data_IF_001735451081
#
_entry.id   IF_001735451081
#
_cell.length_a   1.000
_cell.length_b   1.000
_cell.length_c   1.000
_cell.angle_alpha   90.00
_cell.angle_beta   90.00
_cell.angle_gamma   90.00
#
_symmetry.space_group_name_H-M   'P 1'
#
loop_
_entity.id
_entity.type
_entity.pdbx_description
1 polymer ?
#
# COMPACT_ATOMS: atom_id res chain seq x y z
N UNK A 1 -6.02 -1.54 30.87
CA UNK A 1 -6.06 -1.90 29.87
C UNK A 1 -4.50 -1.23 29.00
N UNK A 2 -3.90 -0.83 29.64
CA UNK A 2 -2.91 -0.34 29.04
C UNK A 2 -1.75 -1.66 28.61
N UNK A 3 -1.48 -2.60 29.68
CA UNK A 3 -0.50 -3.45 28.99
C UNK A 3 -0.68 -4.34 28.26
N UNK A 4 -2.21 -4.22 27.24
CA UNK A 4 -2.27 -4.86 26.10
C UNK A 4 -2.32 -4.01 25.14
N UNK A 5 -2.32 -2.64 25.44
CA UNK A 5 -1.94 -1.69 23.97
C UNK A 5 0.09 -1.23 23.93
N UNK A 6 0.56 -1.53 25.31
CA UNK A 6 1.89 -1.61 24.90
C UNK A 6 2.14 -2.66 24.27
N UNK A 7 1.26 -3.87 24.53
CA UNK A 7 1.87 -5.06 23.67
C UNK A 7 1.52 -5.06 22.43
N UNK A 8 1.16 -4.22 22.04
CA UNK A 8 0.66 -3.95 20.58
C UNK A 8 1.54 -3.02 19.84
N UNK A 9 2.05 -2.39 20.31
CA UNK A 9 3.12 -1.18 20.18
C UNK A 9 4.61 -1.72 20.21
N UNK A 10 4.80 -2.51 21.11
CA UNK A 10 6.02 -2.68 21.51
C UNK A 10 6.24 -3.88 20.39
N UNK A 11 5.46 -4.73 20.28
CA UNK A 11 5.11 -5.76 19.03
C UNK A 11 6.17 -5.84 17.88
N UNK A 12 5.01 -4.28 17.43
CA UNK A 12 4.69 -3.70 15.73
C UNK A 12 6.34 -2.60 15.98
N UNK A 13 6.56 -2.14 16.57
CA UNK A 13 7.71 -0.88 16.60
C UNK A 13 8.80 -2.26 16.57
N UNK A 14 9.17 -3.24 17.51
CA UNK A 14 10.37 -4.28 17.08
C UNK A 14 10.16 -4.81 15.81
N UNK A 15 9.41 -5.53 15.24
CA UNK A 15 9.36 -5.92 13.73
C UNK A 15 9.30 -4.66 12.39
N UNK A 16 8.46 -3.47 12.56
CA UNK A 16 9.43 -2.32 11.99
C UNK A 16 11.14 -2.05 11.85
N UNK A 17 11.04 -1.91 13.42
CA UNK A 17 12.41 -1.87 13.62
C UNK A 17 13.50 -2.73 12.78
N UNK A 18 13.08 -4.19 12.53
CA UNK A 18 13.68 -5.14 11.91
C UNK A 18 13.78 -5.10 10.39
N UNK A 19 12.76 -4.01 10.11
CA UNK A 19 12.46 -3.69 8.19
C UNK A 19 13.81 -2.39 8.36
N UNK A 20 13.56 -1.86 8.96
CA UNK A 20 14.53 -0.51 8.66
C UNK A 20 15.63 -0.85 9.13
N UNK A 21 16.45 -1.84 9.17
CA UNK A 21 17.82 -2.09 9.48
C UNK A 21 18.21 -3.07 8.63
N UNK A 22 17.42 -3.41 7.95
CA UNK A 22 17.58 -4.72 6.80
C UNK A 22 17.64 -6.15 7.21
N UNK A 23 17.13 -6.37 8.48
CA UNK A 23 17.16 -7.19 9.24
C UNK A 23 16.09 -8.34 8.46
N UNK A 24 14.68 -8.08 8.59
CA UNK A 24 13.88 -8.87 7.81
C UNK A 24 13.39 -7.61 6.60
N UNK A 25 13.28 -8.53 5.57
CA UNK A 25 12.29 -8.06 4.50
C UNK A 25 10.50 -7.45 5.21
N UNK A 26 9.50 -6.73 4.23
CA UNK A 26 8.51 -6.51 5.25
C UNK A 26 7.57 -7.80 5.04
N UNK A 27 7.51 -8.74 4.40
CA UNK A 27 6.92 -10.07 4.70
C UNK A 27 7.91 -11.01 5.84
N UNK A 28 8.71 -10.88 6.11
CA UNK A 28 9.02 -11.85 7.00
C UNK A 28 8.42 -10.97 8.41
N UNK A 29 8.84 -9.94 8.25
CA UNK A 29 8.48 -8.90 9.51
C UNK A 29 6.43 -8.92 9.76
N UNK A 30 5.71 -8.98 8.89
CA UNK A 30 4.49 -9.47 8.83
C UNK A 30 4.31 -11.22 9.92
N UNK A 31 4.84 -11.72 9.10
CA UNK A 31 4.87 -12.93 9.36
C UNK A 31 5.36 -13.17 11.05
N UNK A 32 6.17 -13.19 11.21
CA UNK A 32 7.21 -12.74 12.18
C UNK A 32 5.95 -12.21 13.41
N UNK A 33 5.52 -11.18 13.01
CA UNK A 33 4.75 -10.25 14.34
C UNK A 33 3.09 -10.83 14.16
N UNK A 34 3.12 -11.23 13.20
CA UNK A 34 1.60 -12.06 13.40
C UNK A 34 1.74 -13.23 13.91
N UNK A 35 2.86 -14.35 13.87
CA UNK A 35 2.99 -15.47 15.05
C UNK A 35 3.35 -15.29 16.66
N UNK A 36 3.98 -13.90 17.04
CA UNK A 36 4.25 -13.15 18.27
C UNK A 36 2.85 -13.00 19.15
N UNK A 37 2.00 -12.18 18.20
CA UNK A 37 0.32 -12.29 18.82
C UNK A 37 0.19 -13.16 18.83
N UNK A 38 -0.12 -14.25 18.05
CA UNK A 38 -0.98 -15.49 18.26
C UNK A 38 -0.58 -16.56 19.11
N UNK A 39 1.05 -16.40 19.32
CA UNK A 39 1.30 -17.17 20.36
C UNK A 39 0.81 -16.70 21.99
N UNK A 40 1.32 -15.10 22.14
CA UNK A 40 0.09 -14.97 23.28
C UNK A 40 -0.89 -14.53 23.20
N UNK A 41 -2.08 -15.41 22.60
CA UNK A 41 -3.36 -15.64 22.52
C UNK A 41 -3.96 -14.25 21.90
N UNK A 42 -3.13 -13.52 21.05
CA UNK A 42 -4.10 -12.18 20.25
C UNK A 42 -4.59 -12.01 19.17
N UNK A 43 -5.80 -12.72 18.80
CA UNK A 43 -6.20 -12.65 17.51
C UNK A 43 -6.67 -11.69 16.54
N UNK A 44 -7.34 -10.67 17.58
CA UNK A 44 -7.66 -9.71 17.17
C UNK A 44 -7.04 -8.09 17.35
N UNK A 45 -7.88 -6.77 17.18
CA UNK A 45 -7.70 -5.73 17.70
C UNK A 45 -8.96 -5.30 17.77
N UNK A 46 -9.35 -4.54 18.79
CA UNK A 46 -10.83 -4.00 19.12
C UNK A 46 -10.58 -2.30 18.59
N UNK A 47 -11.09 -1.21 18.11
CA UNK A 47 -10.86 -0.43 17.31
C UNK A 47 -12.41 0.60 18.19
N UNK A 48 -11.83 2.01 18.46
CA UNK A 48 -12.17 2.60 19.56
C UNK A 48 -13.79 2.79 19.28
N UNK A 49 -13.95 2.11 18.23
CA UNK A 49 -16.06 2.65 17.17
C UNK A 49 -16.13 1.12 17.92
N UNK A 50 -15.20 0.00 18.23
CA UNK A 50 -15.90 -1.37 19.11
C UNK A 50 -15.64 -2.72 17.41
N UNK A 51 -15.35 -2.20 16.27
CA UNK A 51 -14.92 -2.72 15.41
C UNK A 51 -13.77 -3.58 15.50
N UNK A 52 -13.93 -4.73 15.48
CA UNK A 52 -12.97 -6.10 15.25
C UNK A 52 -12.17 -6.13 14.11
N UNK A 53 -10.91 -6.19 14.07
CA UNK A 53 -9.81 -6.45 12.63
C UNK A 53 -9.10 -7.55 13.29
N UNK A 54 -9.25 -8.62 12.53
CA UNK A 54 -7.95 -9.79 12.54
C UNK A 54 -6.52 -9.30 12.44
N UNK A 55 -5.79 -9.69 13.28
CA UNK A 55 -4.06 -9.00 13.99
C UNK A 55 -3.45 -9.55 12.76
N UNK A 56 -3.59 -10.39 11.91
CA UNK A 56 -3.25 -10.53 10.65
C UNK A 56 -3.55 -9.18 9.43
N UNK A 57 -4.19 -8.27 10.01
CA UNK A 57 -4.83 -7.13 8.74
C UNK A 57 -4.05 -6.15 9.88
N UNK A 58 -4.24 -6.00 10.39
CA UNK A 58 -3.74 -4.92 11.42
C UNK A 58 -2.64 -5.03 11.49
N UNK A 59 -1.29 -6.10 11.30
CA UNK A 59 -0.20 -6.08 11.74
C UNK A 59 0.48 -5.78 9.90
N UNK A 60 -0.01 -6.41 9.08
CA UNK A 60 0.23 -5.96 7.61
C UNK A 60 -0.29 -4.65 7.62
N UNK A 61 -1.15 -4.06 7.91
CA UNK A 61 -1.62 -2.23 7.97
C UNK A 61 -0.42 -1.62 8.83
N UNK A 62 -0.07 -1.63 9.79
CA UNK A 62 0.93 -0.86 10.42
C UNK A 62 2.12 -0.93 10.67
N UNK A 63 2.62 -2.23 10.30
CA UNK A 63 4.07 -2.19 10.04
C UNK A 63 4.25 -1.38 8.85
N UNK A 64 3.80 -1.83 7.56
CA UNK A 64 3.91 -0.44 6.14
C UNK A 64 3.51 0.81 6.50
N UNK A 65 2.62 1.06 7.58
CA UNK A 65 2.57 2.47 7.55
C UNK A 65 3.50 3.06 8.40
N UNK A 66 4.28 2.23 9.27
CA UNK A 66 5.31 2.56 10.10
C UNK A 66 6.78 2.90 8.93
N UNK A 67 7.06 1.63 8.25
CA UNK A 67 7.69 1.63 7.51
C UNK A 67 7.69 2.90 6.38
N UNK A 68 6.77 3.22 5.75
CA UNK A 68 6.18 4.41 4.71
C UNK A 68 6.91 5.53 5.46
N UNK A 69 6.33 5.84 6.33
CA UNK A 69 6.61 7.01 7.33
C UNK A 69 8.13 7.08 7.66
N UNK A 70 8.43 6.00 8.04
CA UNK A 70 10.25 6.07 8.26
C UNK A 70 11.03 6.01 7.16
N UNK A 71 10.50 5.81 5.81
CA UNK A 71 11.09 6.21 5.00
C UNK A 71 10.84 7.63 4.42
N UNK A 72 9.88 7.85 4.64
CA UNK A 72 9.64 9.65 4.15
C UNK A 72 10.22 10.54 5.06
N UNK A 73 10.46 9.88 6.37
CA UNK A 73 11.27 10.95 7.57
C UNK A 73 12.73 10.83 7.19
N UNK A 74 13.24 9.78 6.27
CA UNK A 74 14.72 9.76 6.08
C UNK A 74 14.89 10.49 4.75
N UNK A 75 14.20 10.29 3.82
CA UNK A 75 14.11 11.48 2.33
C UNK A 75 14.06 12.65 3.02
N UNK A 76 12.96 12.98 3.74
CA UNK A 76 12.71 14.09 4.41
C UNK A 76 14.02 14.90 4.47
N UNK A 77 14.54 14.49 5.61
CA UNK A 77 16.14 14.83 6.69
C UNK A 77 17.06 15.23 5.66
N UNK A 78 16.85 14.19 4.54
CA UNK A 78 18.09 14.56 3.45
C UNK A 78 17.36 15.29 2.53
N UNK A 79 16.43 15.57 1.69
CA UNK A 79 15.75 16.82 1.44
C UNK A 79 16.01 18.02 1.78
N UNK A 80 16.14 18.26 3.27
CA UNK A 80 16.37 19.45 4.20
C UNK A 80 17.91 19.56 4.39
N UNK A 81 18.89 18.45 4.46
CA UNK A 81 20.02 18.43 4.37
C UNK A 81 20.33 19.29 2.82
N UNK A 82 19.60 18.60 1.32
CA UNK A 82 20.55 19.43 0.25
C UNK A 82 19.39 21.13 0.36
N UNK A 83 18.26 21.22 0.84
CA UNK A 83 17.40 22.88 1.21
C UNK A 83 16.43 23.11 -0.08
N UNK A 84 16.31 21.39 -0.16
CA UNK A 84 14.89 21.47 -1.34
C UNK A 84 13.86 20.98 -0.31
N UNK A 85 12.33 21.43 -0.42
CA UNK A 85 11.54 21.63 -0.03
C UNK A 85 10.41 20.56 -0.62
N UNK A 86 10.21 21.23 -1.55
CA UNK A 86 9.25 20.79 -3.13
C UNK A 86 8.74 19.10 -3.17
N UNK A 87 8.07 18.13 -3.03
CA UNK A 87 7.88 16.88 -3.12
C UNK A 87 6.69 16.58 -4.31
N UNK A 88 6.92 15.58 -5.15
CA UNK A 88 5.62 15.23 -5.97
C UNK A 88 5.34 14.18 -5.45
N UNK A 89 3.77 13.62 -5.27
CA UNK A 89 3.59 12.87 -5.22
C UNK A 89 3.18 11.74 -6.12
N UNK A 90 3.46 10.35 -5.90
CA UNK A 90 3.76 9.30 -6.80
C UNK A 90 2.45 9.28 -7.11
N UNK A 91 2.23 8.57 -8.33
CA UNK A 91 1.34 8.43 -9.13
C UNK A 91 1.39 6.45 -9.23
N UNK A 92 -0.07 6.07 -9.15
CA UNK A 92 -0.02 4.44 -9.84
C UNK A 92 -1.98 4.41 -9.83
N UNK A 93 -1.82 2.94 -10.87
CA UNK A 93 -3.03 2.92 -11.25
C UNK A 93 -4.55 2.01 -10.14
N UNK A 94 -4.29 2.11 -9.19
CA UNK A 94 -5.04 1.33 -7.94
C UNK A 94 -5.04 2.88 -6.67
N UNK A 95 -5.05 3.68 -6.94
CA UNK A 95 -5.00 5.12 -6.01
C UNK A 95 -6.51 4.84 -5.79
N UNK A 96 -6.44 5.32 -4.11
CA UNK A 96 -8.29 5.41 -3.53
C UNK A 96 -8.55 6.71 -3.88
N UNK A 97 -9.74 6.66 -3.03
CA UNK A 97 -10.27 8.19 -3.70
C UNK A 97 -9.77 9.25 -2.39
N UNK A 98 -8.99 8.95 -1.21
CA UNK A 98 -8.42 9.62 -0.38
C UNK A 98 -7.46 10.56 -1.24
N UNK A 99 -6.55 9.20 -1.67
CA UNK A 99 -5.25 9.67 -2.49
C UNK A 99 -5.17 10.35 -3.81
N UNK A 100 -6.24 10.07 -4.57
CA UNK A 100 -6.36 10.02 -5.85
C UNK A 100 -6.25 11.83 -6.11
N UNK A 101 -6.79 12.70 -5.80
CA UNK A 101 -7.04 14.00 -5.73
C UNK A 101 -5.23 14.95 -5.49
N UNK A 102 -4.37 14.39 -4.96
CA UNK A 102 -3.10 14.75 -4.97
C UNK A 102 -2.12 14.08 -5.70
N UNK A 103 -2.27 13.15 -6.37
CA UNK A 103 -1.03 12.17 -7.19
C UNK A 103 -1.19 13.58 -8.16
N UNK A 104 0.46 13.16 -8.52
CA UNK A 104 1.25 14.27 -9.96
C UNK A 104 1.29 15.54 -9.21
N UNK A 105 0.53 15.90 -7.81
CA UNK A 105 0.88 17.13 -7.46
C UNK A 105 2.22 17.42 -6.75
N UNK A 106 2.66 18.27 -6.69
CA UNK A 106 3.81 19.10 -6.15
C UNK A 106 2.92 20.02 -4.87
N UNK A 107 3.93 19.16 -3.51
CA UNK A 107 3.60 20.04 -2.52
C UNK A 107 4.84 20.61 -1.91
N UNK A 108 4.66 21.60 -0.70
CA UNK A 108 6.11 21.56 0.09
C UNK A 108 5.95 20.87 1.63
N UNK A 109 7.11 19.66 1.72
CA UNK A 109 7.25 19.12 2.86
C UNK A 109 7.23 19.82 4.02
N UNK A 110 6.31 20.20 4.62
CA UNK A 110 6.32 21.11 5.95
C UNK A 110 6.87 19.93 7.11
N UNK A 111 6.54 18.66 7.09
CA UNK A 111 6.27 17.66 7.92
C UNK A 111 7.83 17.21 8.21
N UNK A 112 8.44 16.59 7.38
CA UNK A 112 9.73 16.07 7.03
C UNK A 112 10.88 16.63 6.70
N UNK A 113 10.86 17.78 5.61
CA UNK A 113 11.82 18.54 5.43
C UNK A 113 11.85 19.75 6.09
N UNK A 114 10.58 20.27 6.59
CA UNK A 114 10.53 21.42 7.29
C UNK A 114 10.37 22.82 6.28
N UNK A 115 10.48 22.54 5.21
CA UNK A 115 10.08 23.60 4.57
C UNK A 115 8.16 24.47 5.01
N UNK A 116 8.43 25.80 4.41
CA UNK A 116 7.36 27.02 5.02
C UNK A 116 6.47 27.29 3.18
N UNK A 117 5.04 27.95 4.12
CA UNK A 117 4.29 28.56 2.93
C UNK A 117 5.22 29.55 2.04
N UNK A 118 6.36 30.23 2.76
CA UNK A 118 7.01 30.99 2.03
C UNK A 118 7.54 30.44 0.38
N UNK A 119 8.34 29.08 1.09
CA UNK A 119 8.90 28.28 0.11
C UNK A 119 8.12 28.21 -1.72
N UNK A 120 6.98 28.07 -1.87
CA UNK A 120 6.50 28.78 -3.23
C UNK A 120 5.10 28.61 -2.95
N UNK A 121 4.22 29.00 -4.21
CA UNK A 121 2.78 28.56 -4.13
C UNK A 121 2.19 27.64 -4.36
N UNK A 122 2.43 26.73 -3.14
CA UNK A 122 2.03 25.10 -3.34
C UNK A 122 1.18 24.92 -2.03
N UNK A 123 0.18 23.73 -2.03
CA UNK A 123 0.02 23.09 -0.88
C UNK A 123 0.74 22.59 0.25
N UNK A 124 0.63 22.78 1.49
CA UNK A 124 1.29 21.82 2.40
C UNK A 124 1.39 20.51 2.76
N UNK A 125 2.27 19.39 2.62
CA UNK A 125 2.23 18.25 2.88
C UNK A 125 1.09 18.06 4.37
N UNK A 126 1.47 19.05 5.26
CA UNK A 126 0.32 18.71 6.42
C UNK A 126 -0.95 18.76 6.26
N UNK A 127 -1.43 20.27 5.28
CA UNK A 127 -2.63 19.98 4.45
C UNK A 127 -3.73 18.62 4.07
N UNK A 128 -2.66 18.36 3.24
CA UNK A 128 -2.47 17.38 2.34
C UNK A 128 -3.38 15.82 3.09
N UNK A 129 -2.03 15.93 4.22
CA UNK A 129 -2.29 14.51 5.07
C UNK A 129 -3.39 15.01 5.83
N UNK A 130 -3.91 15.94 6.19
CA UNK A 130 -5.15 16.14 7.01
C UNK A 130 -6.82 15.82 6.13
N UNK A 131 -6.41 16.08 4.90
CA UNK A 131 -7.50 15.61 3.77
C UNK A 131 -7.33 14.31 3.60
N UNK A 132 -6.49 13.31 3.89
CA UNK A 132 -5.86 12.13 4.04
C UNK A 132 -5.15 11.68 3.02
N UNK A 133 -4.29 12.24 2.36
CA UNK A 133 -3.08 11.47 1.80
C UNK A 133 -2.26 10.80 3.27
N UNK A 134 -1.74 9.36 2.62
CA UNK A 134 -1.38 8.28 3.24
C UNK A 134 -1.92 7.81 4.58
N UNK A 135 -2.86 7.63 4.34
CA UNK A 135 -3.68 6.78 5.25
C UNK A 135 -3.40 5.31 5.07
N UNK A 136 -4.20 4.61 6.35
CA UNK A 136 -3.60 3.51 6.35
C UNK A 136 -3.65 1.99 5.01
N UNK A 137 -2.32 1.83 5.12
CA UNK A 137 -2.43 0.65 4.00
C UNK A 137 -2.37 1.84 2.47
N UNK A 138 -1.82 2.97 2.68
CA UNK A 138 -1.55 3.59 1.31
C UNK A 138 0.26 2.76 0.53
N UNK A 139 0.06 3.62 -0.30
CA UNK A 139 1.45 3.02 -1.87
C UNK A 139 2.16 4.49 -1.86
N UNK A 140 1.36 4.91 -1.94
CA UNK A 140 2.03 6.38 -2.33
C UNK A 140 3.65 6.89 -1.54
N UNK A 141 4.56 7.35 -2.34
CA UNK A 141 5.81 7.88 -1.63
C UNK A 141 5.71 9.26 -2.15
N UNK A 142 6.46 10.42 -1.52
CA UNK A 142 7.17 11.49 -1.53
C UNK A 142 8.21 11.51 -2.75
N UNK A 143 8.59 12.08 -3.92
CA UNK A 143 9.69 11.78 -4.76
C UNK A 143 9.83 13.43 -4.42
N UNK A 144 11.61 13.52 -4.63
CA UNK A 144 12.01 15.10 -4.76
C UNK A 144 11.52 15.61 -6.17
N UNK A 145 11.07 16.90 -5.90
CA UNK A 145 10.77 17.73 -6.58
C UNK A 145 11.88 19.13 -7.09
N UNK A 146 12.28 19.21 -8.32
CA UNK A 146 13.20 19.54 -8.37
C UNK A 146 12.79 20.53 -9.77
N UNK A 147 12.59 21.85 -9.41
CA UNK A 147 11.47 23.05 -10.76
C UNK A 147 12.63 22.79 -12.08
N UNK A 148 13.81 23.34 -11.66
CA UNK A 148 14.57 23.07 -13.00
C UNK A 148 15.19 21.92 -13.88
N UNK A 149 14.60 21.12 -13.26
CA UNK A 149 14.37 19.71 -14.15
C UNK A 149 13.41 19.33 -14.89
N UNK A 150 12.37 20.33 -14.61
CA UNK A 150 10.88 19.76 -15.22
C UNK A 150 10.53 19.84 -16.45
N UNK A 151 11.85 20.69 -17.15
CA UNK A 151 11.84 20.70 -18.92
C UNK A 151 12.36 19.34 -19.35
N UNK A 152 12.74 18.92 -18.34
CA UNK A 152 13.73 17.08 -18.58
C UNK A 152 12.83 15.74 -18.09
N UNK A 153 11.77 16.22 -17.19
CA UNK A 153 11.07 15.30 -16.93
C UNK A 153 9.41 16.02 -16.59
N UNK A 154 8.86 15.93 -17.68
CA UNK A 154 7.13 16.55 -17.31
C UNK A 154 6.47 15.72 -16.56
N UNK A 155 6.18 16.34 -15.74
CA UNK A 155 4.94 15.44 -14.90
C UNK A 155 3.61 15.80 -14.87
N UNK A 156 2.97 15.29 -15.82
CA UNK A 156 1.54 15.47 -16.82
C UNK A 156 0.82 15.61 -15.45
N UNK A 157 0.37 17.10 -15.10
CA UNK A 157 -0.23 18.01 -14.20
C UNK A 157 -1.63 18.17 -14.43
N UNK A 158 -1.95 18.16 -16.13
CA UNK A 158 -2.55 18.52 -16.68
C UNK A 158 -3.98 17.72 -16.58
N UNK A 159 -5.22 17.95 -16.13
CA UNK A 159 -6.49 17.41 -16.33
C UNK A 159 -7.16 16.03 -14.76
N UNK A 160 -8.03 16.14 -13.92
CA UNK A 160 -8.67 15.45 -13.20
C UNK A 160 -9.74 14.66 -13.48
N UNK A 161 -8.95 13.87 -14.97
CA UNK A 161 -10.20 12.80 -15.37
C UNK A 161 -10.31 12.14 -14.15
N UNK A 162 -11.58 12.03 -13.51
CA UNK A 162 -11.82 11.04 -13.22
C UNK A 162 -11.65 9.29 -13.52
N UNK A 163 -10.61 8.73 -13.72
CA UNK A 163 -10.69 7.36 -14.31
C UNK A 163 -11.54 6.30 -13.43
N UNK A 164 -12.66 5.71 -14.06
CA UNK A 164 -13.23 4.51 -13.65
C UNK A 164 -13.16 3.77 -12.11
N UNK A 165 -13.80 3.50 -11.13
CA UNK A 165 -13.41 2.73 -10.05
C UNK A 165 -12.74 0.71 -10.76
N UNK A 166 -11.62 0.32 -10.31
CA UNK A 166 -11.83 -1.13 -9.92
C UNK A 166 -10.97 -1.54 -11.00
N UNK A 167 -9.67 -1.56 -10.99
CA UNK A 167 -8.86 -2.67 -11.54
C UNK A 167 -9.07 -4.36 -11.08
N UNK A 168 -8.91 -4.92 -12.03
CA UNK A 168 -8.85 -6.43 -11.94
C UNK A 168 -7.67 -6.98 -10.69
N UNK A 169 -7.07 -6.04 -10.44
CA UNK A 169 -5.78 -6.32 -8.56
C UNK A 169 -6.83 -6.45 -7.19
N UNK A 170 -7.89 -5.42 -7.38
CA UNK A 170 -9.31 -5.55 -6.48
C UNK A 170 -9.80 -6.88 -6.79
N UNK A 171 -10.15 -7.51 -7.50
CA UNK A 171 -10.67 -8.65 -8.06
C UNK A 171 -9.76 -9.22 -7.11
N UNK A 172 -8.24 -8.99 -7.57
CA UNK A 172 -7.96 -10.31 -7.23
C UNK A 172 -7.15 -10.41 -5.72
N UNK A 173 -7.06 -9.28 -4.75
CA UNK A 173 -7.31 -9.02 -3.29
C UNK A 173 -8.54 -9.51 -2.47
N UNK A 174 -9.84 -9.06 -2.97
CA UNK A 174 -10.83 -9.85 -2.95
C UNK A 174 -10.90 -11.50 -2.80
N UNK A 175 -10.53 -12.34 -4.04
CA UNK A 175 -10.60 -13.39 -3.71
C UNK A 175 -9.45 -14.14 -3.30
N UNK A 176 -8.49 -13.62 -3.27
CA UNK A 176 -7.54 -14.54 -2.29
C UNK A 176 -7.91 -13.80 -0.20
N UNK A 177 -8.88 -13.22 -0.39
CA UNK A 177 -9.46 -12.85 1.12
C UNK A 177 -10.14 -13.81 1.08
N UNK A 178 -11.28 -13.79 0.28
CA UNK A 178 -12.32 -15.16 0.22
C UNK A 178 -11.66 -16.44 0.40
N UNK A 179 -10.17 -16.72 -0.27
CA UNK A 179 -9.69 -18.05 -0.27
C UNK A 179 -9.63 -18.01 1.21
N UNK A 180 -8.36 -16.95 2.18
CA UNK A 180 -8.10 -17.91 3.24
C UNK A 180 -9.26 -17.44 4.22
N UNK A 181 -10.33 -16.78 4.22
CA UNK A 181 -11.58 -17.13 4.93
C UNK A 181 -12.31 -18.56 5.11
N UNK A 182 -12.05 -19.40 3.79
CA UNK A 182 -12.74 -20.59 3.59
C UNK A 182 -11.59 -21.44 3.73
N UNK A 183 -10.33 -21.45 4.33
CA UNK A 183 -9.16 -21.79 4.47
C UNK A 183 -9.44 -22.42 6.01
N UNK A 184 -9.22 -20.77 6.66
CA UNK A 184 -9.56 -20.63 8.42
C UNK A 184 -11.16 -21.58 9.28
N UNK A 185 -12.07 -21.48 8.19
CA UNK A 185 -13.42 -21.62 8.51
C UNK A 185 -13.05 -23.45 8.40
N UNK A 186 -12.58 -24.00 7.18
CA UNK A 186 -12.27 -25.20 7.06
C UNK A 186 -11.49 -25.85 8.30
N UNK A 187 -10.85 -25.54 8.65
CA UNK A 187 -9.75 -25.95 9.77
C UNK A 187 -9.96 -25.72 11.25
N UNK A 188 -11.14 -24.16 11.39
CA UNK A 188 -11.69 -24.46 12.74
C UNK A 188 -12.83 -25.13 13.10
N UNK A 189 -13.56 -25.75 12.10
CA UNK A 189 -14.88 -26.26 12.12
C UNK A 189 -14.42 -27.59 12.55
N UNK A 190 -15.66 -28.25 13.71
CA UNK A 190 -15.49 -30.08 13.62
C UNK A 190 -16.69 -30.20 13.62
N UNK A 191 -17.60 -30.05 12.83
CA UNK A 191 -18.38 -30.36 11.96
C UNK A 191 -18.44 -30.96 10.84
N UNK A 192 -19.04 -32.28 10.46
CA UNK A 192 -18.35 -32.34 8.95
C UNK A 192 -19.12 -31.87 7.76
N UNK A 193 -20.58 -31.88 8.10
CA UNK A 193 -20.90 -31.09 6.97
C UNK A 193 -20.80 -29.58 6.80
N UNK A 194 -20.31 -28.27 7.73
CA UNK A 194 -20.03 -27.50 8.11
C UNK A 194 -18.32 -27.82 6.87
N UNK A 195 -17.45 -28.47 7.46
CA UNK A 195 -16.66 -28.58 6.85
C UNK A 195 -17.04 -28.70 5.26
N UNK A 196 -17.44 -29.76 4.66
CA UNK A 196 -17.67 -29.78 3.24
C UNK A 196 -18.09 -28.55 2.24
N UNK A 197 -18.94 -28.23 3.21
CA UNK A 197 -19.78 -26.59 2.62
C UNK A 197 -18.58 -25.85 2.64
N UNK A 198 -17.26 -25.32 3.70
CA UNK A 198 -16.37 -24.52 3.41
C UNK A 198 -15.48 -24.88 2.71
N UNK A 199 -15.18 -26.40 2.65
CA UNK A 199 -14.02 -27.02 1.41
C UNK A 199 -15.03 -26.43 -0.16
N UNK A 200 -16.34 -27.03 -0.16
CA UNK A 200 -16.81 -26.64 -1.67
C UNK A 200 -16.70 -25.16 -1.94
N UNK A 201 -16.93 -24.22 -0.93
CA UNK A 201 -16.53 -22.68 -1.21
C UNK A 201 -15.03 -22.29 -1.22
N UNK A 202 -14.31 -23.08 -1.06
CA UNK A 202 -12.68 -22.69 -0.77
C UNK A 202 -12.60 -23.03 -2.60
N UNK A 203 -12.67 -24.30 -2.69
CA UNK A 203 -12.67 -24.66 -4.24
C UNK A 203 -13.40 -23.68 -5.38
N UNK A 204 -14.38 -23.23 -5.06
CA UNK A 204 -15.05 -21.90 -5.80
C UNK A 204 -14.05 -21.17 -5.49
N UNK A 205 -13.64 -20.48 -4.96
CA UNK A 205 -12.91 -19.46 -5.02
C UNK A 205 -11.41 -19.29 -5.59
N UNK A 206 -10.48 -20.54 -5.39
CA UNK A 206 -9.60 -21.20 -5.79
C UNK A 206 -9.98 -21.26 -7.89
N UNK A 207 -10.67 -21.28 -7.98
CA UNK A 207 -11.06 -21.77 -9.27
C UNK A 207 -11.23 -20.27 -10.04
N UNK A 208 -12.26 -19.34 -9.34
CA UNK A 208 -11.99 -17.93 -9.69
C UNK A 208 -10.87 -16.88 -9.64
N UNK A 209 -9.64 -17.54 -8.44
CA UNK A 209 -8.70 -17.40 -9.04
C UNK A 209 -7.49 -17.58 -10.13
N UNK A 210 -7.59 -18.86 -10.82
CA UNK A 210 -6.69 -19.35 -11.54
C UNK A 210 -7.61 -18.95 -12.64
N UNK A 211 -8.97 -18.43 -12.89
CA UNK A 211 -9.74 -17.75 -14.26
C UNK A 211 -9.12 -16.17 -14.40
N UNK A 212 -8.59 -15.73 -13.35
CA UNK A 212 -8.33 -14.39 -13.54
C UNK A 212 -6.40 -14.28 -13.64
N UNK A 213 -6.03 -15.70 -13.56
CA UNK A 213 -4.69 -16.10 -13.69
C UNK A 213 -4.62 -16.24 -15.15
N UNK A 214 -5.51 -17.00 -16.18
CA UNK A 214 -5.32 -17.05 -17.13
C UNK A 214 -5.92 -16.22 -17.97
N UNK A 215 -6.86 -15.19 -18.11
CA UNK A 215 -6.82 -14.15 -18.76
C UNK A 215 -5.80 -13.16 -18.71
N UNK A 216 -5.21 -12.86 -17.49
CA UNK A 216 -4.02 -11.92 -17.29
C UNK A 216 -2.92 -12.22 -18.61
N UNK A 217 -2.99 -13.73 -18.70
CA UNK A 217 -1.49 -14.64 -19.58
C UNK A 217 -1.97 -13.95 -21.09
N UNK A 218 -3.34 -14.05 -21.44
CA UNK A 218 -4.06 -13.95 -22.58
C UNK A 218 -3.96 -12.54 -22.65
N UNK A 219 -4.31 -11.67 -22.07
CA UNK A 219 -4.33 -10.30 -22.01
C UNK A 219 -2.87 -9.54 -22.34
N UNK A 220 -1.77 -10.38 -21.93
CA UNK A 220 -0.14 -9.26 -21.64
C UNK A 220 0.74 -10.49 -22.94
N UNK A 221 -0.34 -10.92 -24.43
CA UNK A 221 0.26 -11.24 -25.12
C UNK A 221 -0.17 -10.72 -26.49
N UNK A 222 0.04 -9.55 -26.61
CA UNK A 222 -0.24 -8.81 -28.13
C UNK A 222 0.38 -7.22 -27.82
N UNK A 223 1.43 -7.09 -27.79
CA UNK A 223 2.28 -5.93 -28.84
C UNK A 223 3.41 -6.40 -28.85
N UNK A 224 3.50 -7.08 -30.07
CA UNK A 224 4.70 -7.42 -31.03
C UNK A 224 5.63 -6.03 -31.46
N UNK A 225 6.63 -5.73 -30.55
CA UNK A 225 7.62 -4.95 -30.78
C UNK A 225 8.65 -4.97 -32.20
N UNK A 226 8.29 -6.09 -32.77
CA UNK A 226 8.76 -6.14 -34.09
C UNK A 226 7.80 -5.22 -35.22
N UNK A 227 6.76 -4.85 -35.39
CA UNK A 227 6.45 -4.34 -36.23
C UNK A 227 6.89 -2.73 -36.33
N UNK A 228 7.11 -2.30 -35.13
CA UNK A 228 7.06 -1.06 -35.04
C UNK A 228 8.53 -0.44 -35.93
N UNK A 229 9.62 -1.20 -35.92
CA UNK A 229 10.92 -0.82 -36.51
C UNK A 229 11.24 -1.17 -38.00
N UNK A 230 10.25 -1.70 -38.94
CA UNK A 230 10.10 -2.06 -40.01
C UNK A 230 9.21 -1.26 -41.10
N UNK A 231 8.94 -0.01 -40.48
CA UNK A 231 8.28 1.24 -41.00
C UNK A 231 9.35 2.74 -41.36
N UNK A 232 10.66 2.15 -40.39
CA UNK A 232 11.56 3.31 -40.81
C UNK A 232 12.86 3.31 -41.43
N UNK A 233 12.93 1.78 -42.39
CA UNK A 233 13.97 1.96 -43.27
C UNK A 233 13.95 2.01 -45.04
N UNK A 234 12.05 2.17 -45.03
CA UNK A 234 11.87 2.86 -46.24
C UNK A 234 11.36 4.33 -46.10
N UNK A 235 11.83 4.78 -45.93
CA UNK A 235 11.50 6.88 -46.34
C UNK A 235 12.91 7.47 -46.08
#
# INVERSE_FOLDING_TARGET
MRMMNDTYRSTIFKYSMYVTNGVYTEKQAYDAAVKDFLSRGINCIEYKDGRRVNIADYTSMAIRTVNQRAYMAGEGEFRKYLGETLVIISHHATSCKLCKPFENKVLIDDVYSGGTPDDGDYMLLSQAMAEGLFHPRCRHGLGTYYPELEDIVHYETEDNRLNEYGTEELNRAHIENMIQKYKRLTIGSLDPANIAKYRARLNEWERRKAQLGIANSENSGIINYTEVYRKKSEH
#
